data_IF_523493722237
#
_entry.id   IF_523493722237
#
_cell.length_a   1.000
_cell.length_b   1.000
_cell.length_c   1.000
_cell.angle_alpha   90.00
_cell.angle_beta   90.00
_cell.angle_gamma   90.00
#
_symmetry.space_group_name_H-M   'P 1'
#
loop_
_entity.id
_entity.type
_entity.pdbx_description
1 polymer ?
#
# COMPACT_ATOMS: atom_id res chain seq x y z
N UNK A 1 3.20 4.02 18.13
CA UNK A 1 3.62 4.82 16.78
C UNK A 1 5.02 5.05 16.30
N UNK A 2 5.35 5.38 14.94
CA UNK A 2 6.42 5.90 14.30
C UNK A 2 6.45 7.17 14.71
N UNK A 3 7.28 7.71 14.57
CA UNK A 3 7.05 9.31 13.71
C UNK A 3 7.62 9.71 12.58
N UNK A 4 6.71 10.41 11.96
CA UNK A 4 7.24 10.38 10.44
C UNK A 4 8.55 9.98 9.90
N UNK A 5 9.39 11.21 10.30
CA UNK A 5 10.57 11.55 10.13
C UNK A 5 11.63 9.71 10.21
N UNK A 6 10.97 8.81 11.62
CA UNK A 6 11.29 7.85 10.86
C UNK A 6 10.49 6.92 10.14
N UNK A 7 9.81 6.91 9.67
CA UNK A 7 8.92 6.51 8.18
C UNK A 7 9.76 7.03 7.08
N UNK A 8 10.17 8.10 6.46
CA UNK A 8 11.03 9.07 5.62
C UNK A 8 12.10 8.13 6.03
N UNK A 9 12.62 7.53 7.09
CA UNK A 9 14.11 7.25 7.22
C UNK A 9 14.53 5.86 7.02
N UNK A 10 13.16 4.89 7.15
CA UNK A 10 13.03 3.65 6.37
C UNK A 10 12.79 3.65 4.81
N UNK A 11 12.42 4.56 4.31
CA UNK A 11 12.41 4.92 2.64
C UNK A 11 13.53 4.76 2.16
N UNK A 12 14.01 6.40 2.82
CA UNK A 12 15.30 6.61 2.42
C UNK A 12 16.23 5.62 3.05
N UNK A 13 16.90 4.77 3.26
CA UNK A 13 17.52 4.10 3.85
C UNK A 13 18.76 4.72 4.88
N UNK A 14 18.42 5.52 5.56
CA UNK A 14 18.78 6.04 6.72
C UNK A 14 18.64 5.13 8.24
N UNK A 15 17.58 4.93 8.31
CA UNK A 15 17.12 3.98 9.11
C UNK A 15 17.12 2.45 8.74
N UNK A 16 17.99 1.92 9.28
CA UNK A 16 18.17 0.37 8.91
C UNK A 16 16.80 -0.46 9.70
N UNK A 17 16.58 -1.21 7.88
CA UNK A 17 15.28 -1.72 8.62
C UNK A 17 15.19 -2.96 9.45
N UNK A 18 16.72 -3.11 9.62
CA UNK A 18 16.93 -4.88 10.99
C UNK A 18 16.74 -4.01 12.08
N UNK A 19 16.74 -2.50 12.70
CA UNK A 19 16.07 -1.87 14.14
C UNK A 19 14.58 -2.17 14.56
N UNK A 20 13.94 -2.76 13.05
CA UNK A 20 12.91 -2.93 13.47
C UNK A 20 12.66 -4.55 13.64
N UNK A 21 13.48 -5.20 13.33
CA UNK A 21 13.47 -6.68 13.78
C UNK A 21 13.39 -7.06 14.62
N UNK A 22 13.65 -6.01 15.79
CA UNK A 22 13.57 -6.20 17.47
C UNK A 22 12.72 -5.42 18.08
N UNK A 23 12.48 -4.38 17.22
CA UNK A 23 11.04 -3.38 17.85
C UNK A 23 10.08 -4.11 18.20
N UNK A 24 9.51 -3.60 19.22
CA UNK A 24 7.88 -3.95 19.73
C UNK A 24 7.26 -2.71 19.26
N UNK A 25 6.30 -2.78 18.93
CA UNK A 25 5.25 -1.66 18.52
C UNK A 25 3.55 -2.41 18.26
N UNK A 26 2.84 -1.72 19.27
CA UNK A 26 1.37 -2.46 19.22
C UNK A 26 0.55 -1.82 18.03
N UNK A 27 -0.01 -3.04 17.72
CA UNK A 27 -1.19 -3.07 16.31
C UNK A 27 -2.03 -1.26 16.43
N UNK A 28 -2.16 -0.93 17.50
CA UNK A 28 -3.20 0.39 17.56
C UNK A 28 -1.77 1.13 16.86
N UNK A 29 -0.75 1.74 17.30
CA UNK A 29 0.54 1.92 17.05
C UNK A 29 0.64 2.22 15.54
N UNK A 30 1.29 1.31 15.29
CA UNK A 30 0.71 0.39 13.77
C UNK A 30 -0.17 1.00 12.64
N UNK A 31 -1.36 1.00 13.05
CA UNK A 31 -2.34 1.02 12.62
C UNK A 31 -2.71 2.93 12.14
N UNK A 32 -2.62 3.27 13.72
CA UNK A 32 -2.11 5.04 13.34
C UNK A 32 -1.67 5.28 12.19
N UNK A 33 -0.16 4.92 12.76
CA UNK A 33 0.79 5.42 11.73
C UNK A 33 0.48 4.91 9.93
N UNK A 34 0.01 3.95 9.82
CA UNK A 34 -0.48 3.67 8.48
C UNK A 34 -1.76 4.66 8.37
N UNK A 35 -2.63 4.99 8.55
CA UNK A 35 -3.42 5.73 8.39
C UNK A 35 -3.68 6.93 8.49
N UNK A 36 -2.63 7.27 9.05
CA UNK A 36 -2.18 8.88 8.92
C UNK A 36 -1.30 9.07 7.47
N UNK A 37 -0.48 8.22 7.01
CA UNK A 37 0.22 8.15 5.82
C UNK A 37 -0.90 8.41 4.79
N UNK A 38 -1.58 7.23 4.98
CA UNK A 38 -2.60 7.34 3.94
C UNK A 38 -3.40 8.22 4.02
N UNK A 39 -3.93 9.09 5.16
CA UNK A 39 -4.67 9.84 4.63
C UNK A 39 -4.05 11.13 4.28
N UNK A 40 -2.70 11.64 4.31
CA UNK A 40 -2.09 12.49 3.56
C UNK A 40 -2.03 12.17 2.38
N UNK A 41 -1.69 11.18 2.21
CA UNK A 41 -1.68 10.59 0.32
C UNK A 41 -3.14 11.14 -0.29
N UNK A 42 -4.06 10.30 0.27
CA UNK A 42 -5.79 10.67 0.46
C UNK A 42 -5.82 12.34 -0.11
N UNK A 43 -5.53 12.97 0.87
CA UNK A 43 -6.03 14.14 0.78
C UNK A 43 -4.95 15.09 -0.44
N UNK A 44 -3.85 14.66 -0.90
CA UNK A 44 -2.97 15.11 -2.30
C UNK A 44 -3.52 14.60 -3.15
N UNK A 45 -3.80 13.58 -2.73
CA UNK A 45 -4.38 13.13 -4.56
C UNK A 45 -5.93 13.68 -4.47
N UNK A 46 -6.52 14.36 -3.58
CA UNK A 46 -7.66 14.56 -4.23
C UNK A 46 -7.66 16.17 -4.47
N UNK A 47 -6.44 16.58 -3.81
CA UNK A 47 -6.13 18.22 -4.50
C UNK A 47 -5.61 18.46 -5.92
N UNK A 48 -5.11 17.09 -6.26
CA UNK A 48 -4.46 17.19 -7.33
C UNK A 48 -5.61 16.88 -8.71
N UNK A 49 -6.57 16.29 -7.94
CA UNK A 49 -7.84 15.54 -8.80
C UNK A 49 -8.93 17.09 -8.97
N UNK A 50 -8.93 18.19 -8.12
CA UNK A 50 -9.89 19.04 -7.92
C UNK A 50 -9.08 19.85 -8.71
N UNK A 51 -7.53 20.27 -8.72
CA UNK A 51 -7.06 20.74 -9.97
C UNK A 51 -7.07 20.71 -10.67
N UNK A 52 -6.84 19.67 -11.57
CA UNK A 52 -7.04 18.95 -12.87
C UNK A 52 -8.55 19.13 -13.05
N UNK A 53 -9.49 18.84 -12.30
CA UNK A 53 -11.03 19.10 -12.41
C UNK A 53 -11.33 20.41 -13.03
N UNK A 54 -10.88 21.19 -11.85
CA UNK A 54 -10.70 22.90 -12.43
C UNK A 54 -10.20 23.20 -13.30
N UNK A 55 -9.08 22.69 -14.05
CA UNK A 55 -8.79 23.04 -15.07
C UNK A 55 -9.22 22.73 -16.19
N UNK A 56 -9.29 21.63 -15.99
CA UNK A 56 -10.43 20.93 -17.44
C UNK A 56 -11.57 21.66 -18.00
N UNK A 57 -12.32 22.20 -16.59
CA UNK A 57 -13.29 22.91 -16.42
C UNK A 57 -12.88 24.32 -17.02
N UNK A 58 -11.87 25.21 -16.92
CA UNK A 58 -11.24 26.13 -17.50
C UNK A 58 -11.63 26.21 -18.67
N UNK A 59 -10.66 24.80 -19.11
CA UNK A 59 -10.24 25.36 -20.75
C UNK A 59 -11.40 24.11 -21.55
N UNK A 60 -12.56 23.95 -21.13
CA UNK A 60 -13.73 23.60 -21.95
C UNK A 60 -15.19 24.42 -21.93
N UNK A 61 -14.47 26.10 -21.34
CA UNK A 61 -15.54 26.83 -20.91
C UNK A 61 -16.74 26.37 -20.25
N UNK A 62 -16.85 25.22 -19.02
CA UNK A 62 -17.88 24.67 -18.36
C UNK A 62 -18.52 26.03 -17.73
N UNK A 63 -19.63 25.24 -17.85
CA UNK A 63 -21.08 25.80 -16.77
C UNK A 63 -20.48 26.00 -15.15
N UNK A 64 -21.12 27.14 -14.38
CA UNK A 64 -20.98 26.70 -13.21
C UNK A 64 -21.36 25.02 -12.34
N UNK A 65 -22.57 24.84 -13.09
CA UNK A 65 -23.37 23.61 -12.59
C UNK A 65 -22.36 22.19 -12.46
N UNK A 66 -21.69 21.99 -13.78
CA UNK A 66 -20.25 21.11 -13.83
C UNK A 66 -19.33 21.15 -12.92
N UNK A 67 -19.07 22.47 -12.53
CA UNK A 67 -18.33 22.58 -11.62
C UNK A 67 -18.32 22.39 -10.00
N UNK A 68 -19.88 22.30 -10.00
CA UNK A 68 -20.09 22.28 -8.64
C UNK A 68 -20.69 20.70 -8.63
N UNK A 69 -21.02 20.25 -9.79
CA UNK A 69 -20.72 18.62 -9.75
C UNK A 69 -19.25 17.72 -9.37
N UNK A 70 -18.33 18.11 -10.12
CA UNK A 70 -16.80 18.04 -9.81
C UNK A 70 -16.48 17.89 -8.36
N UNK A 71 -16.60 19.15 -7.77
CA UNK A 71 -16.62 19.47 -6.11
C UNK A 71 -17.41 18.66 -5.59
N UNK A 72 -18.26 17.83 -5.42
CA UNK A 72 -19.00 17.10 -4.91
C UNK A 72 -18.64 15.70 -5.21
N UNK A 73 -18.17 15.25 -6.26
CA UNK A 73 -17.65 14.01 -6.44
C UNK A 73 -16.22 14.13 -6.14
N UNK A 74 -15.88 15.24 -5.91
CA UNK A 74 -14.25 14.95 -5.26
C UNK A 74 -14.25 14.96 -3.56
N UNK A 75 -15.36 15.96 -3.22
CA UNK A 75 -15.56 16.05 -1.84
C UNK A 75 -16.22 14.70 -1.34
N UNK A 76 -17.11 13.94 -1.82
CA UNK A 76 -17.85 12.60 -1.37
C UNK A 76 -16.77 11.78 -1.50
N UNK A 77 -16.04 11.25 -2.66
CA UNK A 77 -15.38 9.87 -2.83
C UNK A 77 -13.89 10.45 -1.96
N UNK A 78 -13.56 11.73 -1.84
CA UNK A 78 -12.62 11.81 -0.69
C UNK A 78 -12.78 11.84 0.77
N UNK A 79 -14.02 12.07 1.28
CA UNK A 79 -15.15 11.56 2.89
C UNK A 79 -15.14 10.29 2.92
N UNK A 80 -15.98 9.17 1.66
CA UNK A 80 -16.29 8.55 2.02
C UNK A 80 -15.62 6.90 1.48
N UNK A 81 -15.16 7.51 0.06
CA UNK A 81 -14.82 6.47 -0.43
C UNK A 81 -12.64 6.32 0.01
N UNK A 82 -12.33 7.49 0.92
CA UNK A 82 -11.13 7.16 1.42
C UNK A 82 -10.97 6.53 2.92
N UNK A 83 -12.04 6.76 3.81
CA UNK A 83 -12.17 6.00 4.83
C UNK A 83 -12.90 4.53 4.23
N UNK A 84 -13.57 3.97 3.41
CA UNK A 84 -13.64 2.90 2.82
C UNK A 84 -12.08 2.01 2.42
N UNK A 85 -11.77 2.72 1.43
CA UNK A 85 -10.10 2.01 0.91
C UNK A 85 -9.10 1.69 2.39
N UNK A 86 -9.26 2.94 3.38
CA UNK A 86 -8.11 2.99 4.86
C UNK A 86 -8.43 1.51 5.25
N UNK A 87 -10.24 1.53 5.43
CA UNK A 87 -10.15 0.01 6.25
C UNK A 87 -9.59 -1.35 5.79
N UNK A 88 -10.46 -1.08 4.06
CA UNK A 88 -10.03 -2.44 3.18
C UNK A 88 -8.86 -2.55 3.11
N UNK A 89 -7.80 -1.68 2.98
CA UNK A 89 -6.17 -1.47 3.08
C UNK A 89 -5.49 -2.46 4.20
N UNK A 90 -6.33 -1.72 5.17
CA UNK A 90 -5.35 -2.29 6.76
C UNK A 90 -5.93 -3.69 6.74
N UNK A 91 -6.74 -3.94 6.28
CA UNK A 91 -7.53 -5.55 6.57
C UNK A 91 -6.59 -6.41 5.29
N UNK A 92 -6.61 -5.81 4.10
CA UNK A 92 -5.37 -6.91 3.29
C UNK A 92 -4.48 -6.37 4.25
N UNK A 93 -3.65 -5.68 4.29
CA UNK A 93 -1.85 -5.54 4.63
C UNK A 93 -1.73 -6.68 6.31
N UNK A 94 -2.96 -6.74 7.16
CA UNK A 94 -3.32 -7.63 8.53
C UNK A 94 -3.45 -9.26 7.48
N UNK A 95 -4.01 -9.46 6.80
CA UNK A 95 -4.30 -10.76 6.18
C UNK A 95 -2.80 -10.87 5.37
N UNK A 96 -2.59 -10.10 4.89
CA UNK A 96 -1.07 -10.53 4.28
C UNK A 96 -0.33 -10.82 4.90
N UNK A 97 0.06 -9.66 6.17
CA UNK A 97 1.13 -9.91 7.19
C UNK A 97 0.72 -11.75 8.26
N UNK A 98 -0.42 -11.43 8.19
CA UNK A 98 -0.84 -13.28 8.65
C UNK A 98 0.02 -14.18 7.80
N UNK A 99 -0.49 -14.54 6.41
CA UNK A 99 0.29 -15.61 5.68
C UNK A 99 1.88 -15.24 5.77
N UNK A 100 2.58 -14.13 5.53
CA UNK A 100 3.75 -13.92 5.48
C UNK A 100 4.41 -15.12 7.06
N UNK A 101 3.56 -14.61 8.21
CA UNK A 101 3.95 -15.34 9.42
C UNK A 101 3.82 -16.46 9.61
N UNK A 102 2.79 -16.84 9.33
CA UNK A 102 2.46 -18.48 9.48
C UNK A 102 3.56 -19.39 8.32
N UNK A 103 3.89 -18.74 7.14
CA UNK A 103 5.04 -19.49 6.39
C UNK A 103 6.28 -19.23 7.27
N UNK A 104 6.77 -17.96 7.33
CA UNK A 104 7.97 -17.65 8.42
C UNK A 104 8.27 -18.55 9.58
N UNK A 105 7.06 -19.21 10.38
CA UNK A 105 7.12 -19.79 11.74
C UNK A 105 7.20 -21.56 10.71
N UNK A 106 6.86 -21.69 9.65
CA UNK A 106 7.27 -23.23 9.07
C UNK A 106 9.04 -23.32 8.72
N UNK A 107 9.43 -22.51 8.68
CA UNK A 107 11.39 -22.03 8.42
C UNK A 107 11.57 -21.60 9.98
N UNK A 108 11.33 -21.55 10.77
CA UNK A 108 11.48 -20.88 11.88
C UNK A 108 10.91 -21.57 13.46
N UNK A 109 11.90 -21.47 14.01
CA UNK A 109 11.43 -21.68 15.65
C UNK A 109 10.99 -20.63 16.01
N UNK A 110 11.12 -19.73 15.92
CA UNK A 110 11.51 -18.41 16.93
C UNK A 110 10.26 -17.73 17.08
N UNK A 111 10.13 -17.36 18.76
CA UNK A 111 8.88 -17.49 19.43
C UNK A 111 8.20 -15.89 18.79
N UNK A 112 7.50 -15.60 18.47
CA UNK A 112 7.48 -14.06 17.62
C UNK A 112 5.99 -13.90 17.66
N UNK A 113 4.97 -12.89 17.94
CA UNK A 113 3.90 -12.34 17.84
C UNK A 113 3.40 -11.92 16.35
N UNK A 114 2.23 -12.78 16.12
CA UNK A 114 1.41 -12.30 14.84
C UNK A 114 1.43 -10.73 15.22
N UNK A 115 0.85 -9.89 15.77
CA UNK A 115 0.25 -8.70 16.22
C UNK A 115 1.39 -7.80 16.70
N UNK A 116 2.56 -7.95 16.38
CA UNK A 116 3.69 -7.30 16.83
C UNK A 116 4.66 -7.39 15.48
N UNK A 117 4.37 -8.64 14.90
CA UNK A 117 4.76 -8.78 13.20
C UNK A 117 3.74 -7.94 12.18
N UNK A 118 2.62 -7.86 12.63
CA UNK A 118 1.33 -6.62 11.78
C UNK A 118 1.80 -5.26 11.90
N UNK A 119 1.96 -5.16 13.27
CA UNK A 119 2.48 -4.09 13.78
C UNK A 119 3.51 -3.03 12.99
N UNK A 120 4.58 -3.93 12.74
CA UNK A 120 5.65 -3.57 12.29
C UNK A 120 5.51 -3.28 10.55
N UNK A 121 4.84 -4.39 10.04
CA UNK A 121 4.67 -4.29 8.77
C UNK A 121 3.84 -3.20 8.13
N UNK A 122 2.41 -2.80 9.08
CA UNK A 122 1.80 -1.91 8.70
C UNK A 122 2.73 -0.50 8.82
N UNK A 123 3.78 -0.31 9.49
CA UNK A 123 4.10 0.83 9.79
C UNK A 123 5.53 0.88 8.52
N UNK A 124 5.72 -0.53 7.79
CA UNK A 124 6.82 -0.42 6.19
C UNK A 124 5.91 -0.18 5.14
N UNK A 125 4.29 -0.75 5.63
CA UNK A 125 3.74 -0.31 4.71
C UNK A 125 2.91 1.25 4.22
N UNK A 126 3.28 1.99 5.99
CA UNK A 126 3.07 2.94 5.40
C UNK A 126 4.05 4.15 4.88
N UNK A 127 5.73 3.83 4.83
CA UNK A 127 6.75 4.29 4.28
C UNK A 127 6.29 4.07 2.98
N UNK A 128 6.16 3.57 2.26
CA UNK A 128 6.23 2.87 1.18
C UNK A 128 5.03 3.34 0.38
N UNK A 129 3.96 3.55 0.76
CA UNK A 129 2.31 3.98 0.62
C UNK A 129 2.79 5.79 0.35
N UNK A 130 3.55 6.43 1.45
CA UNK A 130 4.00 7.87 1.27
C UNK A 130 4.92 8.23 0.59
N UNK A 131 5.96 7.38 0.44
CA UNK A 131 6.67 7.26 -0.87
C UNK A 131 5.90 7.56 -1.91
N UNK A 132 5.16 6.27 -2.35
CA UNK A 132 4.72 5.95 -3.76
C UNK A 132 3.68 7.38 -3.92
N UNK A 133 2.99 7.74 -3.27
CA UNK A 133 2.09 9.21 -3.08
C UNK A 133 2.09 9.99 -3.39
N UNK A 134 3.79 10.75 -2.63
CA UNK A 134 4.68 11.71 -2.88
C UNK A 134 5.15 11.51 -4.67
N UNK A 135 5.57 10.11 -5.09
CA UNK A 135 5.62 10.38 -6.16
C UNK A 135 4.63 10.38 -7.14
N UNK A 136 3.67 9.95 -6.97
CA UNK A 136 2.02 10.09 -7.68
C UNK A 136 1.60 11.49 -8.20
N UNK A 137 1.93 12.33 -7.33
CA UNK A 137 1.91 13.73 -7.51
C UNK A 137 2.43 14.51 -8.68
N UNK A 138 3.32 13.59 -9.73
CA UNK A 138 3.89 13.69 -10.72
C UNK A 138 3.56 13.40 -11.97
N UNK A 139 2.57 13.60 -12.59
CA UNK A 139 1.77 13.01 -13.64
C UNK A 139 3.08 12.34 -14.46
N UNK A 140 2.43 11.11 -14.83
CA UNK A 140 2.94 10.44 -16.16
C UNK A 140 4.43 9.42 -15.39
N UNK A 141 4.99 10.42 -15.11
CA UNK A 141 6.50 10.15 -14.16
C UNK A 141 6.69 9.12 -13.30
N UNK A 142 5.59 10.11 -12.32
CA UNK A 142 5.11 9.57 -10.72
C UNK A 142 4.57 7.90 -10.68
N UNK A 143 3.72 7.36 -11.49
CA UNK A 143 3.80 6.66 -11.70
C UNK A 143 4.40 5.44 -12.15
N UNK A 144 5.83 5.38 -12.97
CA UNK A 144 6.29 4.44 -12.92
C UNK A 144 7.39 4.20 -11.65
N UNK A 145 8.01 5.60 -11.08
CA UNK A 145 8.64 5.51 -9.57
C UNK A 145 7.34 4.76 -8.37
N UNK A 146 5.95 5.12 -8.68
CA UNK A 146 5.27 4.86 -7.37
C UNK A 146 5.58 3.16 -7.26
N UNK A 147 5.55 2.77 -8.98
CA UNK A 147 5.96 1.15 -8.96
C UNK A 147 6.26 0.72 -8.79
N UNK A 148 7.93 1.13 -8.85
CA UNK A 148 9.25 1.16 -8.20
C UNK A 148 9.09 1.07 -6.81
N UNK A 149 8.68 1.95 -6.51
CA UNK A 149 8.28 2.29 -4.58
C UNK A 149 8.15 0.75 -4.12
N UNK A 150 7.04 0.16 -5.04
CA UNK A 150 6.26 -0.94 -4.90
C UNK A 150 7.27 -2.03 -4.49
N UNK A 151 7.70 -2.26 -5.91
CA UNK A 151 8.81 -3.20 -6.09
C UNK A 151 9.76 -3.29 -4.85
N UNK A 152 9.99 -2.57 -4.46
CA UNK A 152 11.28 -1.93 -3.54
C UNK A 152 10.52 -1.93 -1.78
N UNK A 153 9.23 -1.80 -1.83
CA UNK A 153 7.96 -2.87 -0.86
C UNK A 153 9.04 -4.21 -0.23
N UNK A 154 8.55 -4.68 -1.83
CA UNK A 154 9.23 -6.20 -1.44
C UNK A 154 9.98 -6.91 -1.22
N UNK A 155 11.67 -5.63 -1.81
CA UNK A 155 12.68 -6.13 -0.81
C UNK A 155 12.72 -5.81 0.53
N UNK A 156 12.38 -4.49 1.27
CA UNK A 156 11.76 -4.07 2.65
C UNK A 156 11.32 -5.49 3.19
N UNK A 157 10.38 -5.70 2.68
CA UNK A 157 9.51 -6.79 3.27
C UNK A 157 10.26 -8.07 3.76
N UNK A 158 11.16 -8.34 2.54
CA UNK A 158 12.43 -9.52 2.37
C UNK A 158 13.19 -9.51 3.35
N UNK A 159 14.27 -8.22 3.36
CA UNK A 159 14.92 -8.21 4.50
C UNK A 159 14.38 -8.40 6.03
N UNK A 160 13.29 -7.58 5.89
CA UNK A 160 12.77 -7.18 7.40
C UNK A 160 12.09 -8.79 7.91
N UNK A 161 11.29 -9.77 7.21
CA UNK A 161 11.29 -11.39 7.23
C UNK A 161 12.60 -12.43 7.92
N UNK A 162 13.75 -11.97 6.65
CA UNK A 162 14.60 -12.17 6.59
C UNK A 162 15.49 -12.11 8.45
N UNK A 163 15.54 -10.99 8.44
CA UNK A 163 16.14 -10.42 9.92
C UNK A 163 15.10 -10.81 11.43
N UNK A 164 14.42 -10.48 11.20
CA UNK A 164 13.36 -11.33 12.21
C UNK A 164 12.94 -12.21 12.76
N UNK A 165 12.87 -13.27 11.55
CA UNK A 165 12.88 -15.07 11.62
C UNK A 165 14.18 -15.28 11.45
N UNK A 166 15.43 -14.93 11.34
CA UNK A 166 16.64 -15.55 10.92
C UNK A 166 16.55 -16.46 10.19
N UNK A 167 15.73 -16.58 9.14
CA UNK A 167 15.66 -17.17 7.61
C UNK A 167 17.49 -16.94 6.99
N UNK A 168 17.66 -18.73 6.25
CA UNK A 168 18.61 -17.93 4.98
C UNK A 168 17.43 -17.44 3.99
N UNK A 169 18.92 -17.09 2.73
CA UNK A 169 17.95 -16.10 1.57
C UNK A 169 16.88 -17.06 0.85
N UNK A 170 17.11 -18.10 0.72
CA UNK A 170 16.31 -19.37 0.03
C UNK A 170 14.95 -19.42 0.83
N UNK A 171 14.83 -19.59 1.95
CA UNK A 171 13.68 -19.40 3.06
C UNK A 171 13.38 -18.10 3.06
N UNK A 172 13.42 -17.37 3.40
CA UNK A 172 13.05 -15.99 3.30
C UNK A 172 12.42 -15.37 1.53
N UNK A 173 13.05 -15.71 0.52
CA UNK A 173 12.33 -15.47 -0.62
C UNK A 173 11.07 -16.67 -1.20
N UNK A 174 11.47 -17.66 -0.35
CA UNK A 174 9.76 -18.78 -0.37
C UNK A 174 8.29 -17.42 0.40
N UNK A 175 9.01 -17.38 1.52
CA UNK A 175 8.13 -16.78 2.52
C UNK A 175 7.29 -15.39 2.03
N UNK A 176 7.98 -14.90 0.83
CA UNK A 176 7.61 -13.73 0.08
C UNK A 176 7.41 -13.91 -0.66
N UNK A 177 7.46 -14.61 -1.59
CA UNK A 177 7.39 -14.78 -3.11
C UNK A 177 6.07 -15.68 -3.32
N UNK A 178 6.34 -16.80 -3.14
CA UNK A 178 4.88 -17.54 -2.60
C UNK A 178 3.60 -17.04 -2.35
N UNK A 179 3.30 -16.19 -1.52
CA UNK A 179 2.33 -15.22 -1.27
C UNK A 179 2.31 -14.13 -2.59
N UNK A 180 2.73 -13.71 -3.10
CA UNK A 180 2.80 -12.74 -4.26
C UNK A 180 2.61 -14.03 -5.35
N UNK A 181 2.70 -14.76 -5.75
CA UNK A 181 2.86 -16.09 -6.65
C UNK A 181 1.39 -15.84 -6.85
N UNK A 182 0.90 -16.37 -5.37
CA UNK A 182 -0.60 -17.34 -5.02
C UNK A 182 -1.31 -15.56 -5.47
N UNK A 183 -0.81 -14.42 -5.22
CA UNK A 183 -2.09 -13.06 -5.46
C UNK A 183 -1.70 -12.65 -7.42
N UNK A 184 -0.91 -12.95 -7.77
CA UNK A 184 -0.61 -12.81 -9.27
C UNK A 184 -1.59 -13.78 -10.32
N UNK A 185 -1.39 -15.01 -9.34
CA UNK A 185 -2.23 -16.04 -10.20
C UNK A 185 -3.94 -15.74 -9.62
N UNK A 186 -4.28 -15.22 -8.86
CA UNK A 186 -5.70 -14.85 -8.66
C UNK A 186 -5.77 -13.90 -9.35
N UNK A 187 -5.42 -12.75 -9.23
CA UNK A 187 -5.55 -11.46 -10.65
C UNK A 187 -5.59 -12.24 -12.22
N UNK A 188 -4.77 -12.70 -12.62
CA UNK A 188 -4.72 -13.73 -13.73
C UNK A 188 -6.03 -14.21 -13.63
N UNK A 189 -6.72 -15.17 -12.99
CA UNK A 189 -7.72 -15.88 -13.07
C UNK A 189 -8.93 -14.81 -13.48
N UNK A 190 -9.08 -13.50 -12.23
CA UNK A 190 -9.97 -12.95 -12.29
C UNK A 190 -9.65 -11.87 -13.54
N UNK A 191 -8.32 -11.94 -14.15
CA UNK A 191 -8.56 -11.01 -15.48
C UNK A 191 -9.24 -12.05 -16.38
N UNK A 192 -9.08 -13.21 -16.73
CA UNK A 192 -9.57 -13.82 -17.86
C UNK A 192 -10.74 -14.04 -17.55
N UNK A 193 -11.49 -14.30 -16.46
CA UNK A 193 -12.77 -14.28 -15.69
C UNK A 193 -13.67 -13.33 -17.03
N UNK A 194 -13.30 -12.31 -16.41
CA UNK A 194 -13.59 -10.61 -17.06
C UNK A 194 -13.46 -10.20 -17.94
N UNK A 195 -12.57 -11.23 -18.75
CA UNK A 195 -12.10 -10.73 -20.19
C UNK A 195 -13.03 -11.59 -20.82
N UNK A 196 -13.46 -12.57 -20.53
CA UNK A 196 -14.71 -13.76 -21.14
C UNK A 196 -16.04 -13.00 -21.08
N UNK A 197 -16.14 -12.48 -19.63
CA UNK A 197 -17.65 -11.56 -19.76
C UNK A 197 -17.71 -10.04 -20.64
N UNK A 198 -16.52 -9.77 -20.83
CA UNK A 198 -16.55 -8.57 -21.20
C UNK A 198 -16.67 -8.56 -23.16
N UNK A 199 -15.84 -9.81 -23.48
CA UNK A 199 -15.83 -9.97 -25.06
C UNK A 199 -16.98 -11.16 -25.26
N UNK A 200 -17.27 -11.79 -24.56
CA UNK A 200 -18.34 -13.15 -25.27
C UNK A 200 -19.53 -12.53 -25.17
N UNK A 201 -19.64 -11.09 -24.30
CA UNK A 201 -21.03 -10.66 -23.78
C UNK A 201 -21.20 -9.65 -25.10
N UNK A 202 -20.17 -9.55 -26.36
CA UNK A 202 -20.54 -9.18 -27.59
C UNK A 202 -20.84 -9.92 -28.48
N UNK A 203 -20.65 -10.72 -28.76
CA UNK A 203 -20.38 -12.31 -29.31
C UNK A 203 -22.06 -13.32 -29.34
N UNK A 204 -22.88 -12.79 -28.33
CA UNK A 204 -24.03 -12.47 -28.20
C UNK A 204 -25.25 -11.87 -28.88
#
# INVERSE_FOLDING_TARGET
MLAIREIIGIFTGRTSIESFSTRRIDLAGGALTFSLAFVIVSLLLSIEALIAGIANWAMSKGDMVSLLIIFAIVVFGALFGTVLLLIAQIIAVYLWGAVHFYLAKLFSNKPDNLTEFNSVLLCIFAATTLAAGLFMLIPLVGWVFALLVQAYGIVLMFRFVKSRFNLTDAQAAIVVLAPIDALLLLVFIASVILSFALVGSRVL
#
